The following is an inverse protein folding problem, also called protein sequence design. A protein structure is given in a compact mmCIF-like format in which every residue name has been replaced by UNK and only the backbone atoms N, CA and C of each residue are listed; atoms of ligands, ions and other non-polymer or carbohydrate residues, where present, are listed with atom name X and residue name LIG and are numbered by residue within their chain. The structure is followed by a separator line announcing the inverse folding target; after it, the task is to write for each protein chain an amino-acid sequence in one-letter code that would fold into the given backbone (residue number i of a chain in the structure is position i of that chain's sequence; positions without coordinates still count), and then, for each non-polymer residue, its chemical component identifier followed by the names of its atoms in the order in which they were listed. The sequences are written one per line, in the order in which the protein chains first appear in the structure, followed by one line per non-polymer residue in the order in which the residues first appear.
data_IF_942162536235
#
_entry.id   IF_942162536235
#
_cell.length_a   1.000
_cell.length_b   1.000
_cell.length_c   1.000
_cell.angle_alpha   90.00
_cell.angle_beta   90.00
_cell.angle_gamma   90.00
#
_symmetry.space_group_name_H-M   'P 1'
#
loop_
_entity.id
_entity.type
_entity.pdbx_description
1 polymer ?
#
# COMPACT_ATOMS: atom_id res chain seq x y z
N UNK A 1 -23.67 12.02 25.02
CA UNK A 1 -23.54 13.24 24.52
C UNK A 1 -23.42 14.57 25.75
N UNK A 2 -23.47 13.97 26.99
CA UNK A 2 -22.33 14.98 28.70
C UNK A 2 -21.51 15.10 28.16
N UNK A 3 -20.82 13.62 27.98
CA UNK A 3 -19.32 13.07 28.20
C UNK A 3 -18.72 13.84 26.91
N UNK A 4 -19.48 14.20 25.25
CA UNK A 4 -18.59 14.73 24.69
C UNK A 4 -18.48 16.53 24.52
N UNK A 5 -19.52 17.08 25.19
CA UNK A 5 -19.93 19.00 25.78
C UNK A 5 -18.87 19.09 26.75
N UNK A 6 -18.15 17.62 27.43
CA UNK A 6 -17.22 18.14 29.11
C UNK A 6 -15.57 17.94 28.17
N UNK A 7 -15.59 17.03 27.40
CA UNK A 7 -14.59 16.82 26.50
C UNK A 7 -13.86 17.71 25.74
N UNK A 8 -14.78 18.26 25.03
CA UNK A 8 -14.44 19.70 24.47
C UNK A 8 -14.57 20.57 24.67
N UNK A 9 -15.07 20.99 25.79
CA UNK A 9 -15.33 21.95 27.03
C UNK A 9 -16.59 23.16 26.19
N UNK A 10 -17.43 22.59 25.75
CA UNK A 10 -18.75 23.44 25.32
C UNK A 10 -19.33 23.48 26.15
N UNK A 11 -20.07 24.56 26.43
CA UNK A 11 -21.18 25.14 27.33
C UNK A 11 -22.51 24.63 27.44
N UNK A 12 -22.78 24.31 28.48
CA UNK A 12 -23.60 22.76 29.11
C UNK A 12 -25.04 23.81 28.49
N UNK A 13 -25.46 25.15 27.67
CA UNK A 13 -26.45 25.63 27.35
C UNK A 13 -26.46 25.95 25.80
N UNK A 14 -25.31 25.26 24.93
CA UNK A 14 -25.64 24.93 24.07
C UNK A 14 -26.19 24.57 23.13
N UNK A 15 -26.98 25.29 22.21
CA UNK A 15 -27.87 24.82 21.34
C UNK A 15 -28.00 23.46 20.40
N UNK A 16 -29.37 23.12 19.96
CA UNK A 16 -29.01 21.86 19.49
C UNK A 16 -28.73 21.97 18.40
N UNK A 17 -28.94 22.75 17.66
CA UNK A 17 -28.04 23.15 16.04
C UNK A 17 -26.37 23.61 16.30
N UNK A 18 -26.14 24.03 17.23
CA UNK A 18 -24.77 24.41 17.25
C UNK A 18 -24.03 23.27 17.80
N UNK A 19 -24.47 22.01 18.96
CA UNK A 19 -24.41 20.92 19.13
C UNK A 19 -24.31 20.16 18.16
N UNK A 20 -25.39 20.03 16.98
CA UNK A 20 -24.66 19.21 15.53
C UNK A 20 -24.02 19.42 14.56
N UNK A 21 -23.44 21.24 14.70
CA UNK A 21 -22.98 21.08 13.84
C UNK A 21 -21.08 20.88 14.77
N UNK A 22 -20.73 20.89 16.13
CA UNK A 22 -19.79 20.33 16.61
C UNK A 22 -19.65 18.82 16.41
N UNK A 23 -20.75 18.23 16.71
CA UNK A 23 -20.42 16.84 16.16
C UNK A 23 -20.26 16.18 14.31
N UNK A 24 -20.76 17.22 13.75
CA UNK A 24 -20.41 17.12 12.83
C UNK A 24 -19.20 17.61 12.37
N UNK A 25 -18.61 18.86 12.68
CA UNK A 25 -16.82 19.19 12.73
C UNK A 25 -15.80 18.08 13.01
N UNK A 26 -16.57 17.07 14.28
CA UNK A 26 -15.43 16.59 15.07
C UNK A 26 -15.77 15.29 14.53
N UNK A 27 -16.25 15.03 13.68
CA UNK A 27 -16.89 13.16 13.03
C UNK A 27 -16.18 13.47 11.37
N UNK A 28 -16.10 14.95 11.21
CA UNK A 28 -15.64 14.56 9.97
C UNK A 28 -14.04 14.20 9.63
N UNK A 29 -13.87 13.42 8.38
CA UNK A 29 -12.45 12.64 8.08
C UNK A 29 -11.69 13.12 6.97
N UNK A 30 -10.63 13.18 6.63
CA UNK A 30 -10.09 14.23 5.77
C UNK A 30 -10.23 13.84 4.52
N UNK A 31 -11.03 14.41 3.66
CA UNK A 31 -11.44 13.34 2.33
C UNK A 31 -13.08 13.53 2.24
N UNK A 32 -13.90 13.55 3.56
CA UNK A 32 -15.44 13.46 3.60
C UNK A 32 -15.87 14.94 2.87
N UNK A 33 -15.08 16.09 3.14
CA UNK A 33 -16.06 17.32 2.92
C UNK A 33 -14.58 17.97 2.12
N UNK A 34 -14.71 19.27 1.29
CA UNK A 34 -14.22 19.93 0.53
C UNK A 34 -13.75 20.78 1.66
N UNK A 35 -12.72 20.76 1.73
CA UNK A 35 -11.64 22.20 2.66
C UNK A 35 -11.09 23.48 1.74
N UNK A 36 -11.16 24.33 2.09
CA UNK A 36 -10.58 25.52 1.58
C UNK A 36 -10.82 26.85 2.63
N UNK A 37 -10.29 27.87 1.91
CA UNK A 37 -9.97 29.31 2.74
C UNK A 37 -11.69 30.03 2.51
N UNK A 38 -12.42 29.77 3.91
CA UNK A 38 -13.69 30.43 3.65
C UNK A 38 -13.97 31.38 4.95
N UNK A 39 -15.48 32.11 4.86
CA UNK A 39 -15.70 32.68 6.38
C UNK A 39 -17.04 32.90 6.15
N UNK A 40 -17.41 31.91 7.34
CA UNK A 40 -16.48 32.09 8.34
C UNK A 40 -15.54 30.84 8.65
N UNK A 41 -14.10 30.49 9.14
CA UNK A 41 -13.15 29.94 8.82
C UNK A 41 -14.01 28.08 9.20
N UNK A 42 -13.59 27.29 8.17
CA UNK A 42 -13.52 26.11 8.91
C UNK A 42 -13.18 25.58 9.62
N UNK A 43 -13.43 24.32 10.74
CA UNK A 43 -12.95 23.93 11.44
C UNK A 43 -13.27 22.37 11.86
N UNK A 44 -12.62 21.64 12.47
CA UNK A 44 -12.90 19.89 12.71
C UNK A 44 -11.63 19.74 12.85
N UNK A 45 -11.99 18.17 12.97
CA UNK A 45 -11.01 16.85 13.00
C UNK A 45 -10.49 16.38 11.96
N UNK A 46 -11.16 16.92 10.45
CA UNK A 46 -10.43 16.50 9.40
C UNK A 46 -9.53 17.61 8.89
N UNK A 47 -9.50 19.38 9.57
CA UNK A 47 -8.80 19.96 9.03
C UNK A 47 -7.79 19.49 10.40
N UNK A 48 -7.80 19.06 10.80
CA UNK A 48 -6.67 18.94 12.26
C UNK A 48 -5.54 17.77 11.55
N UNK A 49 -6.16 16.95 10.71
CA UNK A 49 -5.70 15.71 10.22
C UNK A 49 -4.92 16.16 8.96
N UNK A 50 -5.54 17.44 7.90
CA UNK A 50 -4.87 18.07 7.36
C UNK A 50 -3.36 18.87 7.75
N UNK A 51 -3.45 19.27 8.77
CA UNK A 51 -2.56 20.05 9.51
C UNK A 51 -1.17 18.90 9.73
N UNK A 52 -1.56 17.90 10.32
CA UNK A 52 -0.66 16.72 11.04
C UNK A 52 -0.02 16.27 9.96
N UNK A 53 -1.01 16.08 8.79
CA UNK A 53 -0.53 15.65 7.19
C UNK A 53 0.70 16.45 6.42
N UNK A 54 0.18 18.00 6.70
CA UNK A 54 0.68 18.71 5.41
C UNK A 54 2.20 18.50 6.28
N UNK A 55 2.19 18.89 7.95
CA UNK A 55 3.40 18.90 8.83
C UNK A 55 4.41 18.22 8.47
N UNK A 56 4.27 16.82 8.56
CA UNK A 56 4.96 15.22 8.65
C UNK A 56 5.39 15.65 7.43
N UNK A 57 4.59 15.73 5.97
CA UNK A 57 5.60 16.21 4.92
C UNK A 57 6.23 17.31 4.55
N UNK A 58 6.49 18.12 5.56
CA UNK A 58 6.81 19.45 5.16
C UNK A 58 6.90 20.41 4.88
N UNK A 59 5.42 20.48 4.63
CA UNK A 59 5.01 21.72 3.88
C UNK A 59 3.92 22.58 4.94
N UNK A 60 3.27 22.17 6.08
CA UNK A 60 3.28 22.83 7.30
C UNK A 60 3.91 23.33 8.52
N UNK A 61 4.71 24.30 9.33
CA UNK A 61 5.28 24.52 9.95
C UNK A 61 4.78 25.52 11.23
N UNK A 62 3.46 25.69 11.14
CA UNK A 62 2.53 26.72 12.35
C UNK A 62 1.97 25.22 13.09
N UNK A 63 1.39 25.76 14.54
CA UNK A 63 1.13 24.92 15.48
C UNK A 63 -0.17 24.33 14.58
N UNK A 64 -0.46 23.12 14.88
CA UNK A 64 -2.11 22.27 14.74
C UNK A 64 -3.63 23.18 15.47
N UNK A 65 -3.84 23.60 14.87
CA UNK A 65 -5.16 24.08 16.06
C UNK A 65 -6.83 24.19 15.35
N UNK A 66 -6.66 22.85 14.18
CA UNK A 66 -7.83 22.36 13.78
C UNK A 66 -8.58 23.19 13.08
N UNK A 67 -8.43 24.91 12.53
CA UNK A 67 -8.66 25.68 11.74
C UNK A 67 -8.20 25.63 10.20
N UNK A 68 -8.60 26.23 9.15
CA UNK A 68 -8.14 26.02 8.12
C UNK A 68 -7.90 27.26 7.73
N UNK A 69 -6.83 28.00 8.33
CA UNK A 69 -6.58 29.82 8.01
C UNK A 69 -5.56 29.83 6.81
N UNK A 70 -5.58 31.21 6.51
CA UNK A 70 -5.03 31.33 5.61
C UNK A 70 -3.20 30.95 5.62
N UNK A 71 -2.85 30.24 6.39
CA UNK A 71 -1.70 29.72 6.56
C UNK A 71 -1.42 28.11 5.91
N UNK A 72 -3.03 27.65 6.40
CA UNK A 72 -3.06 25.79 5.89
C UNK A 72 -3.54 26.03 4.31
N UNK A 73 -4.21 27.38 3.57
CA UNK A 73 -4.58 27.50 2.40
C UNK A 73 -2.74 27.70 1.55
N UNK A 74 -1.75 28.53 2.19
CA UNK A 74 -1.15 28.35 1.42
C UNK A 74 0.19 27.00 1.65
N UNK A 75 -0.28 26.66 2.19
CA UNK A 75 0.89 25.22 2.76
C UNK A 75 0.01 23.89 1.80
N UNK A 76 -1.23 24.03 1.95
CA UNK A 76 -2.05 23.40 0.29
C UNK A 76 -1.62 23.60 -0.83
N UNK A 77 -1.47 24.99 -1.34
CA UNK A 77 -0.62 25.41 -2.22
C UNK A 77 0.53 25.01 -2.86
N UNK A 78 1.22 25.00 -1.94
CA UNK A 78 2.98 24.22 -2.25
C UNK A 78 2.64 23.36 -2.48
N UNK A 79 2.04 22.12 -1.89
CA UNK A 79 1.55 20.91 -1.78
C UNK A 79 0.98 20.66 -3.17
N UNK A 80 0.33 21.14 -3.69
CA UNK A 80 -0.48 21.00 -5.24
C UNK A 80 0.19 21.00 -5.62
N UNK A 81 1.36 22.12 -5.91
CA UNK A 81 2.57 22.53 -7.05
C UNK A 81 2.99 21.79 -6.87
N UNK A 82 4.10 21.15 -5.81
CA UNK A 82 5.22 20.10 -5.45
C UNK A 82 4.27 18.57 -6.41
N UNK A 83 3.13 18.58 -6.49
CA UNK A 83 2.68 17.00 -6.71
C UNK A 83 1.95 17.64 -8.28
N UNK A 84 2.14 18.49 -8.77
CA UNK A 84 1.69 18.88 -10.17
C UNK A 84 -0.45 18.27 -10.42
N UNK A 85 -0.96 18.89 -9.41
CA UNK A 85 -2.35 18.79 -9.20
C UNK A 85 -2.49 20.33 -9.01
N UNK A 86 -3.73 20.55 -9.37
CA UNK A 86 -4.90 22.05 -9.81
C UNK A 86 -4.31 23.04 -8.18
N UNK A 87 -3.28 24.45 -8.51
CA UNK A 87 -2.72 25.04 -7.88
C UNK A 87 -4.21 25.98 -7.01
N UNK A 88 -4.94 24.94 -6.54
CA UNK A 88 -6.19 26.30 -6.20
C UNK A 88 -6.12 26.74 -4.42
N UNK A 89 -5.78 25.47 -4.11
CA UNK A 89 -5.85 25.75 -2.06
C UNK A 89 -6.70 25.43 -1.93
N UNK A 90 -7.38 24.53 -2.55
CA UNK A 90 -8.61 23.63 -2.24
C UNK A 90 -8.32 21.99 -1.58
N UNK A 91 -9.08 21.68 -1.02
CA UNK A 91 -8.57 20.15 -0.44
C UNK A 91 -9.65 19.25 -0.93
N UNK A 92 -10.01 19.04 -2.32
CA UNK A 92 -10.64 18.50 -2.72
C UNK A 92 -10.40 16.82 -2.33
N UNK A 93 -11.55 15.56 -3.23
CA UNK A 93 -10.92 14.20 -3.10
C UNK A 93 -9.73 13.91 -3.64
N UNK A 94 -8.79 14.31 -4.34
CA UNK A 94 -7.64 14.44 -5.14
C UNK A 94 -6.64 14.87 -4.24
N UNK A 95 -6.99 16.25 -3.82
CA UNK A 95 -5.86 16.31 -2.77
C UNK A 95 -5.35 15.68 -1.81
N UNK A 96 -6.84 15.36 -1.06
CA UNK A 96 -6.63 14.50 0.12
C UNK A 96 -6.45 13.31 0.21
N UNK A 97 -6.47 12.76 -0.97
CA UNK A 97 -6.09 11.22 -1.69
C UNK A 97 -4.26 11.54 -1.83
N UNK A 98 -4.17 12.13 -2.47
CA UNK A 98 -2.81 12.49 -2.67
C UNK A 98 -2.12 13.00 -1.49
N UNK A 99 -2.72 13.63 -0.21
CA UNK A 99 -1.37 13.86 1.07
C UNK A 99 -1.90 12.18 1.73
N UNK A 100 -3.03 11.10 1.66
CA UNK A 100 -2.73 10.10 2.39
C UNK A 100 -2.27 9.03 1.74
N UNK A 101 -1.66 9.38 0.43
CA UNK A 101 -1.03 8.08 0.09
C UNK A 101 0.90 8.62 0.20
N UNK A 102 0.94 9.62 0.62
CA UNK A 102 2.36 9.84 0.95
C UNK A 102 2.80 9.57 2.68
N UNK A 103 1.63 9.84 3.88
CA UNK A 103 1.69 9.77 4.61
C UNK A 103 1.59 8.09 5.32
N UNK A 104 1.57 7.09 4.20
CA UNK A 104 1.09 5.82 4.14
C UNK A 104 2.88 5.25 3.54
N UNK A 105 3.77 5.58 3.75
CA UNK A 105 4.60 4.31 3.57
C UNK A 105 4.87 2.91 3.13
N UNK A 106 3.66 2.58 4.33
CA UNK A 106 4.02 1.56 4.47
C UNK A 106 2.19 1.21 3.93
N UNK A 107 2.65 0.09 2.95
CA UNK A 107 1.65 -1.40 2.38
C UNK A 107 1.08 -1.28 1.04
N UNK A 108 1.91 -1.11 -0.01
CA UNK A 108 1.14 -1.75 -1.25
C UNK A 108 1.09 -0.94 -2.52
N UNK A 109 1.47 0.63 -2.65
CA UNK A 109 1.24 1.73 -3.37
C UNK A 109 2.47 2.15 -4.15
N UNK A 110 4.02 2.53 -3.58
CA UNK A 110 4.65 3.49 -4.47
C UNK A 110 5.07 2.91 -5.64
N UNK A 111 5.59 1.48 -5.69
CA UNK A 111 6.48 0.57 -6.66
C UNK A 111 4.73 0.36 -7.87
N UNK A 112 4.04 -0.49 -7.05
CA UNK A 112 2.74 -0.98 -8.13
C UNK A 112 1.95 0.27 -8.52
N UNK A 113 1.49 1.38 -8.33
CA UNK A 113 0.84 2.63 -8.67
C UNK A 113 1.54 3.09 -9.50
N UNK A 114 2.87 3.47 -9.38
CA UNK A 114 3.71 3.70 -10.36
C UNK A 114 4.34 2.75 -11.89
N UNK A 115 3.33 1.78 -11.33
CA UNK A 115 2.96 1.11 -12.83
C UNK A 115 2.36 0.61 -13.09
N UNK A 116 1.09 0.55 -12.31
CA UNK A 116 -0.34 0.97 -12.88
C UNK A 116 -0.79 1.83 -13.59
N UNK A 117 -0.64 3.58 -13.12
CA UNK A 117 -1.06 4.17 -13.98
C UNK A 117 -0.21 4.38 -15.57
N UNK A 118 0.74 3.45 -15.61
CA UNK A 118 0.85 2.89 -16.90
C UNK A 118 0.33 2.15 -17.52
N UNK A 119 -0.27 1.21 -16.98
CA UNK A 119 -1.06 -0.31 -17.48
C UNK A 119 -2.50 -0.26 -16.94
N UNK A 120 -3.49 -0.27 -17.93
CA UNK A 120 -4.58 -0.33 -18.03
C UNK A 120 -4.94 -1.75 -17.13
N UNK A 121 -6.45 -1.80 -16.64
CA UNK A 121 -7.45 -2.51 -16.00
C UNK A 121 -7.36 -3.67 -16.55
N UNK A 122 -7.20 -5.23 -16.07
CA UNK A 122 -7.44 -6.35 -16.32
C UNK A 122 -7.06 -6.98 -15.04
N UNK A 123 -7.24 -8.71 -15.10
CA UNK A 123 -7.53 -9.30 -13.71
C UNK A 123 -6.69 -9.29 -13.99
N UNK A 124 -6.03 -8.87 -12.41
CA UNK A 124 -4.21 -8.84 -12.01
C UNK A 124 -4.04 -10.19 -10.90
N UNK A 125 -4.27 -11.42 -11.34
CA UNK A 125 -3.42 -12.82 -10.96
C UNK A 125 -1.81 -12.25 -10.34
N UNK A 126 -1.81 -12.01 -9.00
CA UNK A 126 -0.62 -11.38 -8.52
C UNK A 126 0.64 -12.76 -8.42
N UNK A 127 1.99 -12.73 -8.60
CA UNK A 127 2.98 -14.03 -8.92
C UNK A 127 3.96 -13.36 -7.48
N UNK A 128 4.36 -13.53 -7.05
CA UNK A 128 5.59 -13.54 -6.03
C UNK A 128 6.96 -14.51 -6.42
N UNK A 129 7.88 -13.89 -6.78
CA UNK A 129 9.22 -15.02 -7.29
C UNK A 129 9.97 -14.61 -6.30
N UNK A 130 10.00 -15.92 -5.95
CA UNK A 130 11.88 -16.00 -4.85
C UNK A 130 12.84 -17.06 -5.75
N UNK A 131 13.58 -15.89 -6.33
CA UNK A 131 15.20 -16.28 -7.21
C UNK A 131 16.26 -16.15 -6.43
N UNK A 132 17.13 -17.10 -6.60
CA UNK A 132 18.36 -16.72 -6.27
C UNK A 132 18.82 -15.93 -6.89
N UNK A 133 20.01 -14.83 -6.19
CA UNK A 133 20.68 -14.25 -6.90
C UNK A 133 22.12 -14.60 -7.25
N UNK A 134 22.24 -14.07 -8.92
CA UNK A 134 23.31 -15.13 -8.97
C UNK A 134 24.18 -14.11 -10.49
N UNK A 135 25.31 -14.60 -10.85
CA UNK A 135 26.05 -13.29 -11.25
C UNK A 135 26.04 -12.16 -10.70
N UNK A 136 27.09 -11.27 -11.85
CA UNK A 136 26.63 -9.85 -11.69
C UNK A 136 25.28 -9.00 -11.17
N UNK A 137 25.38 -8.24 -10.58
CA UNK A 137 23.84 -7.39 -10.40
C UNK A 137 23.30 -6.65 -11.89
N UNK A 138 24.26 -6.35 -13.33
CA UNK A 138 23.57 -6.64 -14.28
C UNK A 138 23.02 -7.40 -14.31
N UNK A 139 23.27 -8.50 -14.34
CA UNK A 139 23.16 -10.03 -15.28
C UNK A 139 21.52 -10.40 -14.34
N UNK A 140 21.71 -9.83 -12.88
CA UNK A 140 20.30 -9.63 -12.07
C UNK A 140 19.23 -9.30 -12.45
N UNK A 141 19.46 -7.81 -12.63
CA UNK A 141 18.96 -7.00 -13.25
C UNK A 141 18.01 -7.29 -14.91
N UNK A 142 18.86 -8.08 -15.12
CA UNK A 142 18.17 -8.08 -16.83
C UNK A 142 17.51 -9.13 -16.52
N UNK A 143 17.34 -10.31 -15.78
CA UNK A 143 17.29 -11.87 -15.19
C UNK A 143 15.40 -11.33 -14.89
N UNK A 144 15.34 -10.31 -14.11
CA UNK A 144 14.40 -9.72 -13.21
C UNK A 144 13.29 -8.67 -14.18
N UNK A 145 14.20 -7.90 -15.21
CA UNK A 145 13.65 -6.76 -15.63
C UNK A 145 12.44 -7.77 -16.99
N UNK A 146 13.45 -8.68 -17.38
CA UNK A 146 12.64 -10.15 -18.28
C UNK A 146 11.47 -10.88 -18.03
N UNK A 147 11.48 -11.12 -16.71
CA UNK A 147 10.57 -11.64 -15.92
C UNK A 147 9.50 -10.91 -15.77
N UNK A 148 10.00 -9.34 -15.53
CA UNK A 148 8.88 -8.19 -15.57
C UNK A 148 8.34 -8.06 -16.41
N UNK A 149 8.69 -7.97 -17.67
CA UNK A 149 8.11 -7.56 -18.83
C UNK A 149 7.29 -8.84 -19.68
N UNK A 150 7.50 -10.30 -19.36
CA UNK A 150 6.74 -10.90 -19.14
C UNK A 150 6.07 -11.24 -19.13
N UNK A 151 5.67 -10.69 -17.30
CA UNK A 151 4.51 -10.92 -16.49
C UNK A 151 3.78 -9.75 -16.91
N UNK A 152 4.17 -8.92 -17.24
CA UNK A 152 3.97 -7.35 -17.56
C UNK A 152 2.78 -7.44 -18.96
N UNK A 153 3.05 -8.17 -20.43
CA UNK A 153 2.98 -8.89 -21.50
C UNK A 153 1.23 -9.57 -21.16
N UNK A 154 1.40 -10.53 -20.01
CA UNK A 154 0.31 -11.24 -20.00
C UNK A 154 -0.42 -10.70 -18.65
N UNK A 155 -0.51 -9.32 -18.70
CA UNK A 155 -1.03 -8.58 -17.26
C UNK A 155 -1.21 -9.40 -15.80
N UNK A 156 -0.30 -10.13 -15.64
CA UNK A 156 0.10 -10.32 -14.35
C UNK A 156 1.08 -9.54 -13.43
N UNK A 157 0.28 -9.13 -12.24
CA UNK A 157 1.51 -8.27 -11.11
C UNK A 157 2.35 -9.15 -10.17
N UNK A 158 3.53 -8.65 -10.50
CA UNK A 158 4.84 -9.61 -10.31
C UNK A 158 5.47 -8.70 -9.51
N UNK A 159 5.71 -9.64 -8.44
CA UNK A 159 6.77 -8.86 -7.02
C UNK A 159 7.69 -9.77 -6.71
N UNK A 160 9.09 -9.29 -6.25
CA UNK A 160 10.02 -10.25 -5.99
C UNK A 160 11.18 -9.94 -4.82
N UNK A 161 10.72 -11.39 -4.03
CA UNK A 161 11.30 -11.72 -2.45
C UNK A 161 12.74 -11.26 -2.64
N UNK A 162 13.34 -11.56 -3.39
CA UNK A 162 15.01 -11.56 -3.45
C UNK A 162 15.27 -10.03 -3.98
N UNK A 163 14.40 -9.12 -4.00
CA UNK A 163 14.95 -7.62 -4.01
C UNK A 163 15.30 -7.19 -2.81
N UNK A 164 15.28 -7.71 -1.61
CA UNK A 164 14.60 -7.33 -0.79
C UNK A 164 15.76 -7.84 0.48
N UNK A 165 16.31 -8.37 0.44
CA UNK A 165 17.21 -9.23 1.43
C UNK A 165 19.11 -9.42 0.35
N UNK A 166 19.13 -8.76 0.74
CA UNK A 166 20.79 -8.72 1.10
C UNK A 166 21.64 -9.55 1.71
N UNK A 167 21.00 -10.12 3.22
CA UNK A 167 21.37 -10.96 3.57
C UNK A 167 20.27 -12.32 3.72
N UNK A 168 20.70 -13.82 3.67
CA UNK A 168 20.17 -14.83 3.22
C UNK A 168 19.44 -15.19 5.16
N UNK A 169 18.43 -14.26 4.99
CA UNK A 169 17.54 -14.65 6.11
C UNK A 169 16.23 -15.48 5.78
N UNK A 170 16.08 -16.78 5.82
CA UNK A 170 14.95 -17.59 4.77
C UNK A 170 12.91 -16.29 5.83
N UNK A 171 13.41 -16.06 7.17
CA UNK A 171 12.44 -15.61 7.36
C UNK A 171 12.14 -14.28 7.28
N UNK A 172 12.73 -12.97 6.32
CA UNK A 172 12.47 -12.08 6.13
C UNK A 172 12.20 -12.68 4.29
N UNK A 173 12.22 -13.49 4.05
CA UNK A 173 11.51 -13.04 2.32
C UNK A 173 10.06 -14.01 2.94
N UNK A 174 9.94 -15.04 4.04
CA UNK A 174 8.69 -15.15 4.17
C UNK A 174 7.59 -14.13 4.87
N UNK A 175 8.31 -13.28 5.51
CA UNK A 175 7.62 -12.25 6.09
C UNK A 175 7.03 -11.45 5.18
N UNK A 176 8.04 -10.77 3.94
CA UNK A 176 7.73 -10.25 2.73
C UNK A 176 6.63 -10.63 1.96
N UNK A 177 6.78 -12.15 1.81
CA UNK A 177 5.86 -12.83 0.61
C UNK A 177 4.33 -12.85 1.61
N UNK A 178 4.45 -13.08 2.77
CA UNK A 178 2.91 -12.89 3.30
C UNK A 178 2.66 -11.73 3.36
N UNK A 179 3.12 -10.15 3.47
CA UNK A 179 2.71 -9.01 3.57
C UNK A 179 2.70 -8.76 2.30
N UNK A 180 3.09 -9.46 0.98
CA UNK A 180 2.49 -8.96 -0.49
C UNK A 180 1.26 -9.92 -0.97
N UNK A 181 1.09 -11.09 0.45
CA UNK A 181 -0.32 -12.02 0.59
C UNK A 181 -0.42 -12.33 -1.55
N UNK A 182 0.19 -12.81 -2.08
CA UNK A 182 0.04 -13.34 -3.90
C UNK A 182 -0.75 -14.21 -3.69
N UNK A 183 -1.30 -14.20 -5.31
CA UNK A 183 -2.22 -15.02 -5.70
C UNK A 183 -0.96 -16.67 -5.88
N UNK A 184 -0.18 -16.29 -6.37
CA UNK A 184 0.58 -17.72 -6.49
C UNK A 184 2.49 -17.05 -5.81
N UNK A 185 2.99 -17.86 -5.31
CA UNK A 185 4.24 -17.94 -5.04
C UNK A 185 5.09 -18.97 -5.55
N UNK A 186 6.30 -18.89 -5.70
CA UNK A 186 7.23 -19.72 -7.07
C UNK A 186 8.14 -19.43 -6.16
N UNK A 187 9.34 -20.43 -6.10
CA UNK A 187 10.39 -20.06 -5.58
C UNK A 187 11.49 -21.01 -6.78
N UNK A 188 12.32 -20.49 -7.14
CA UNK A 188 13.29 -21.24 -8.04
C UNK A 188 14.46 -21.35 -7.29
N UNK A 189 14.91 -22.37 -6.98
CA UNK A 189 16.59 -22.33 -6.53
C UNK A 189 17.43 -23.44 -7.40
N UNK A 190 18.48 -23.31 -7.08
CA UNK A 190 18.92 -24.84 -8.04
C UNK A 190 19.41 -26.01 -6.74
N UNK A 191 19.37 -26.87 -7.72
CA UNK A 191 19.65 -27.88 -6.99
C UNK A 191 19.84 -29.21 -7.61
N UNK A 192 20.96 -29.89 -7.74
CA UNK A 192 21.73 -30.64 -8.01
C UNK A 192 20.31 -31.94 -8.45
N UNK A 193 19.41 -31.54 -7.60
CA UNK A 193 18.05 -32.82 -8.09
C UNK A 193 16.96 -32.11 -8.08
N UNK A 194 16.67 -31.93 -9.50
CA UNK A 194 15.95 -31.12 -10.00
C UNK A 194 14.19 -31.36 -9.78
N UNK A 195 13.33 -30.81 -9.05
CA UNK A 195 12.19 -31.17 -8.53
C UNK A 195 11.35 -29.87 -8.70
N UNK A 196 10.12 -30.20 -9.08
CA UNK A 196 8.89 -29.23 -8.74
C UNK A 196 8.03 -29.78 -7.10
N UNK A 197 7.93 -28.58 -6.47
CA UNK A 197 7.69 -28.93 -4.91
C UNK A 197 6.49 -28.26 -4.74
N UNK A 198 5.32 -28.48 -4.15
CA UNK A 198 4.02 -28.39 -4.34
C UNK A 198 3.68 -27.93 -2.51
N UNK A 199 2.78 -27.15 -2.01
CA UNK A 199 2.71 -27.07 -0.52
C UNK A 199 1.68 -28.29 -0.64
N UNK A 200 2.27 -29.24 0.71
CA UNK A 200 1.22 -30.40 0.87
C UNK A 200 1.47 -30.19 2.80
N UNK A 201 0.76 -30.17 3.16
CA UNK A 201 0.73 -30.09 4.75
C UNK A 201 -0.61 -31.83 5.08
N UNK A 202 -0.23 -32.15 6.64
CA UNK A 202 -1.17 -32.95 7.14
C UNK A 202 -2.75 -33.04 6.76
N UNK A 203 -3.40 -31.85 6.51
CA UNK A 203 -4.71 -31.07 6.69
C UNK A 203 -4.53 -30.55 4.96
N UNK A 204 -4.06 -29.88 4.56
CA UNK A 204 -4.08 -28.64 3.36
C UNK A 204 -3.53 -29.28 2.23
N UNK A 205 -3.59 -28.78 1.29
CA UNK A 205 -2.57 -29.14 -0.29
C UNK A 205 -3.03 -27.84 -1.10
N UNK A 206 -2.49 -27.29 -1.66
CA UNK A 206 -2.20 -26.22 -2.89
C UNK A 206 -2.84 -27.31 -4.28
N UNK A 207 -4.29 -27.23 -4.33
CA UNK A 207 -4.67 -27.84 -5.70
C UNK A 207 -3.86 -27.19 -6.27
N UNK A 208 -3.76 -26.05 -7.10
CA UNK A 208 -3.55 -24.67 -7.93
C UNK A 208 -1.99 -25.40 -8.10
N UNK A 209 -0.83 -25.42 -6.94
CA UNK A 209 0.27 -26.05 -7.24
C UNK A 209 -0.07 -27.64 -7.40
N UNK A 210 -0.08 -28.16 -7.29
CA UNK A 210 -0.08 -30.14 -7.68
C UNK A 210 -0.08 -29.91 -9.11
N UNK A 211 -1.65 -29.13 -9.56
CA UNK A 211 -2.08 -28.91 -11.14
C UNK A 211 -0.83 -28.54 -11.51
N UNK A 212 -0.06 -27.59 -11.43
CA UNK A 212 1.07 -26.62 -12.28
C UNK A 212 2.10 -27.80 -11.82
N UNK A 213 2.48 -28.40 -10.66
CA UNK A 213 3.72 -29.18 -10.35
C UNK A 213 3.66 -30.27 -11.47
N UNK A 214 2.11 -31.07 -11.74
CA UNK A 214 1.95 -32.38 -12.74
C UNK A 214 2.54 -31.84 -14.06
N UNK A 215 1.84 -30.67 -14.81
CA UNK A 215 2.43 -30.15 -15.57
C UNK A 215 3.26 -29.88 -16.09
N UNK A 216 4.39 -29.41 -15.19
CA UNK A 216 5.69 -29.13 -15.52
C UNK A 216 6.49 -30.22 -15.54
N UNK A 217 6.06 -31.13 -14.49
CA UNK A 217 6.22 -33.08 -14.90
C UNK A 217 6.24 -33.09 -16.06
N UNK A 218 5.03 -33.01 -16.60
CA UNK A 218 4.68 -33.77 -18.10
C UNK A 218 5.84 -33.40 -19.03
N UNK A 219 5.95 -31.87 -18.90
CA UNK A 219 6.74 -30.95 -20.05
C UNK A 219 7.92 -31.26 -19.95
N UNK A 220 8.42 -31.23 -18.52
CA UNK A 220 10.24 -30.60 -17.98
C UNK A 220 10.51 -32.33 -17.67
N UNK A 221 9.74 -33.23 -17.53
CA UNK A 221 10.38 -34.26 -17.30
C UNK A 221 11.08 -34.09 -15.03
N UNK A 222 10.46 -33.39 -14.52
CA UNK A 222 11.21 -33.30 -13.13
C UNK A 222 10.31 -33.90 -12.39
N UNK A 223 10.77 -34.65 -11.29
CA UNK A 223 9.71 -34.81 -9.88
C UNK A 223 8.96 -33.94 -9.60
N UNK A 224 7.28 -34.00 -9.43
CA UNK A 224 6.40 -33.62 -8.66
C UNK A 224 6.23 -34.57 -7.23
N UNK A 225 6.96 -33.41 -6.37
CA UNK A 225 6.02 -34.25 -4.83
C UNK A 225 5.77 -32.83 -3.79
N UNK A 226 4.61 -33.39 -3.09
CA UNK A 226 3.98 -32.32 -2.08
C UNK A 226 5.15 -32.64 -0.97
N UNK A 227 5.35 -31.21 -0.26
CA UNK A 227 6.33 -30.61 0.64
C UNK A 227 5.50 -29.99 1.89
N UNK A 228 5.46 -29.93 2.91
CA UNK A 228 4.97 -29.03 3.97
C UNK A 228 6.24 -28.74 3.97
N UNK A 229 5.73 -27.00 3.16
CA UNK A 229 6.57 -25.89 3.25
C UNK A 229 6.24 -24.60 4.74
N UNK A 230 7.17 -24.65 5.39
CA UNK A 230 7.16 -23.62 6.47
C UNK A 230 7.02 -21.67 6.31
N UNK A 231 6.94 -22.01 4.81
CA UNK A 231 7.03 -20.62 4.56
C UNK A 231 5.68 -20.01 4.64
N UNK A 232 4.41 -21.15 4.34
CA UNK A 232 2.97 -20.66 4.76
C UNK A 232 2.48 -20.78 6.20
N UNK A 233 3.52 -21.35 7.43
CA UNK A 233 2.99 -21.55 8.76
C UNK A 233 3.18 -20.55 9.56
N UNK A 234 3.55 -19.26 9.73
CA UNK A 234 3.33 -18.28 10.82
C UNK A 234 2.40 -17.29 9.66
N UNK A 235 1.36 -17.21 10.50
CA UNK A 235 0.01 -16.55 10.91
C UNK A 235 0.08 -15.48 12.05
#
# INVERSE_FOLDING_TARGET
MELFIEDHNLAKNISKEHLWLELLNNGYVLGDRILFLSNPVIYGSDVEELQEYLSRLGFYSEPINSTFDSNVSKSVRLFQENRGLSVDGTVGLETAGEIRRLLRPTMKTSLNEAVKSFKGRTSNFSICFDIENRGDYKEQLGLYQKIKDFCNENNLSVAFSSEITQNTNEENSIEYVNKVNPTLFLSLRDSTDPKVIFFQGKHSSSLIGERISKKIQSTMGFVSEGRSLTVLKKH
#
